data_IF_543594025800
#
_entry.id   IF_543594025800
#
_cell.length_a   1.000
_cell.length_b   1.000
_cell.length_c   1.000
_cell.angle_alpha   90.00
_cell.angle_beta   90.00
_cell.angle_gamma   90.00
#
_symmetry.space_group_name_H-M   'P 1'
#
loop_
_entity.id
_entity.type
_entity.pdbx_description
1 polymer ?
#
# COMPACT_ATOMS: atom_id res chain seq x y z
N UNK A 1 -36.72 -9.39 -42.83
CA UNK A 1 -36.85 -9.76 -41.64
C UNK A 1 -35.70 -10.37 -40.97
N UNK A 2 -34.89 -9.60 -40.55
CA UNK A 2 -33.21 -9.90 -39.70
C UNK A 2 -33.90 -10.33 -38.39
N UNK A 3 -33.71 -10.92 -37.76
CA UNK A 3 -33.67 -11.00 -36.24
C UNK A 3 -31.92 -10.99 -35.69
N UNK A 4 -32.09 -9.68 -34.75
CA UNK A 4 -31.14 -9.38 -34.17
C UNK A 4 -31.24 -9.61 -32.60
N UNK A 5 -30.65 -11.18 -32.88
CA UNK A 5 -29.64 -11.65 -31.67
C UNK A 5 -29.27 -11.14 -30.46
N UNK A 6 -29.94 -10.21 -29.56
CA UNK A 6 -29.47 -9.94 -28.61
C UNK A 6 -28.06 -10.95 -27.37
N UNK A 7 -26.78 -10.89 -27.59
CA UNK A 7 -26.28 -11.60 -26.72
C UNK A 7 -25.81 -11.43 -25.34
N UNK A 8 -27.10 -11.43 -24.85
CA UNK A 8 -27.33 -11.23 -23.30
C UNK A 8 -25.67 -12.13 -22.80
N UNK A 9 -24.57 -11.14 -22.40
CA UNK A 9 -23.80 -12.17 -21.61
C UNK A 9 -24.61 -12.13 -20.30
N UNK A 10 -24.56 -13.48 -19.85
CA UNK A 10 -25.19 -14.31 -18.98
C UNK A 10 -23.70 -14.36 -17.78
N UNK A 11 -23.50 -13.45 -17.02
CA UNK A 11 -22.44 -13.03 -16.26
C UNK A 11 -23.29 -13.98 -15.20
N UNK A 12 -22.53 -15.36 -15.36
CA UNK A 12 -22.76 -16.72 -14.21
C UNK A 12 -21.97 -15.89 -12.85
N UNK A 13 -22.51 -15.81 -12.04
CA UNK A 13 -22.04 -15.62 -10.79
C UNK A 13 -20.81 -16.28 -10.03
N UNK A 14 -19.74 -16.65 -10.79
CA UNK A 14 -18.52 -17.36 -9.94
C UNK A 14 -17.48 -16.29 -10.22
N UNK A 15 -17.76 -15.36 -8.73
CA UNK A 15 -16.98 -14.29 -8.70
C UNK A 15 -16.06 -15.37 -7.92
N UNK A 16 -14.90 -15.68 -8.15
CA UNK A 16 -13.70 -16.27 -6.96
C UNK A 16 -13.53 -15.61 -6.02
N UNK A 17 -12.77 -13.93 -6.75
CA UNK A 17 -12.19 -13.19 -5.51
C UNK A 17 -13.43 -12.45 -4.91
N UNK A 18 -13.46 -12.32 -3.53
CA UNK A 18 -15.04 -11.54 -3.18
C UNK A 18 -14.30 -10.27 -2.16
N UNK A 19 -13.30 -9.88 -2.52
CA UNK A 19 -12.51 -8.45 -2.45
C UNK A 19 -11.38 -8.14 -2.34
N UNK A 20 -10.49 -7.39 -2.27
CA UNK A 20 -9.04 -7.37 -1.65
C UNK A 20 -8.98 -6.85 -0.48
N UNK A 21 -8.43 -7.55 0.30
CA UNK A 21 -8.36 -7.78 1.44
C UNK A 21 -6.95 -6.54 2.38
N UNK A 22 -5.98 -7.06 1.67
CA UNK A 22 -5.13 -5.83 2.01
C UNK A 22 -3.71 -5.75 0.99
N UNK A 23 -2.78 -4.80 1.04
CA UNK A 23 -1.44 -4.86 1.02
C UNK A 23 -0.41 -5.39 1.49
N UNK A 24 0.61 -6.33 1.71
CA UNK A 24 1.25 -6.14 2.68
C UNK A 24 2.82 -5.79 2.21
N UNK A 25 3.59 -4.77 3.39
CA UNK A 25 4.89 -4.21 2.64
C UNK A 25 5.81 -4.66 4.21
N UNK A 26 6.73 -5.19 3.96
CA UNK A 26 7.64 -6.03 4.59
C UNK A 26 8.65 -4.73 4.80
N UNK A 27 8.79 -4.17 6.09
CA UNK A 27 9.70 -3.36 6.89
C UNK A 27 10.68 -3.46 8.26
N UNK A 28 11.89 -2.71 7.84
CA UNK A 28 12.79 -2.89 8.96
C UNK A 28 12.77 -1.78 10.29
N UNK A 29 12.05 -0.93 9.93
CA UNK A 29 11.21 -0.01 11.08
C UNK A 29 9.99 -0.04 11.09
N UNK A 30 9.50 -0.77 12.23
CA UNK A 30 8.04 -0.75 12.77
C UNK A 30 7.20 0.01 12.80
N UNK A 31 7.99 0.85 13.66
CA UNK A 31 7.63 2.57 14.35
C UNK A 31 7.53 3.35 13.39
N UNK A 32 8.68 3.52 12.43
CA UNK A 32 8.81 4.71 11.36
C UNK A 32 7.85 4.30 10.14
N UNK A 33 7.32 2.87 10.49
CA UNK A 33 6.37 2.56 9.09
C UNK A 33 4.75 3.17 9.73
N UNK A 34 5.04 2.68 11.23
CA UNK A 34 3.41 3.03 11.55
C UNK A 34 3.41 4.78 11.86
N UNK A 35 4.47 5.82 12.24
CA UNK A 35 4.85 6.76 12.20
C UNK A 35 4.00 7.50 10.69
N UNK A 36 4.83 7.10 9.74
CA UNK A 36 4.51 7.42 8.31
C UNK A 36 3.02 7.13 7.73
N UNK A 37 2.32 6.23 8.16
CA UNK A 37 1.26 5.68 7.51
C UNK A 37 0.03 6.68 8.71
N UNK A 38 0.44 6.92 10.10
CA UNK A 38 -0.48 7.78 10.85
C UNK A 38 -0.55 9.23 10.18
N UNK A 39 0.84 9.60 9.96
CA UNK A 39 0.92 10.88 9.41
C UNK A 39 -0.20 11.18 7.93
N UNK A 40 0.08 10.09 6.83
CA UNK A 40 -0.75 9.92 6.18
C UNK A 40 -2.31 10.22 5.99
N UNK A 41 -2.81 9.47 7.49
CA UNK A 41 -3.86 9.65 7.70
C UNK A 41 -4.58 8.51 8.21
N UNK A 42 -3.68 7.09 8.30
CA UNK A 42 -4.72 5.87 8.14
C UNK A 42 -4.35 5.63 10.00
N UNK A 43 -5.21 4.82 10.22
CA UNK A 43 -5.01 4.44 11.80
C UNK A 43 -4.62 2.78 12.52
N UNK A 44 -4.25 2.98 13.34
CA UNK A 44 -3.87 1.32 13.88
C UNK A 44 -5.06 0.78 13.83
N UNK A 45 -5.32 -0.46 13.48
CA UNK A 45 -6.25 -1.40 13.49
C UNK A 45 -5.62 -2.69 14.28
N UNK A 46 -5.10 -3.08 14.32
CA UNK A 46 -4.38 -3.94 15.19
C UNK A 46 -2.86 -4.43 14.85
N UNK A 47 -2.49 -5.26 15.83
CA UNK A 47 -0.74 -5.34 16.01
C UNK A 47 -1.01 -7.02 16.83
N UNK A 48 -0.16 -8.12 16.21
CA UNK A 48 -0.19 -9.18 15.98
C UNK A 48 1.43 -9.63 16.59
N UNK A 49 1.92 -10.55 16.89
CA UNK A 49 3.45 -11.57 16.70
C UNK A 49 2.49 -12.16 16.32
N UNK A 50 3.28 -13.33 15.14
CA UNK A 50 3.13 -14.46 14.18
C UNK A 50 4.11 -14.95 13.73
N UNK A 51 4.26 -16.75 14.46
CA UNK A 51 5.22 -17.75 14.34
C UNK A 51 4.09 -19.15 14.48
N UNK A 52 4.93 -20.02 14.23
CA UNK A 52 4.85 -21.64 13.99
C UNK A 52 4.25 -22.01 12.88
N UNK A 53 4.74 -23.50 12.98
CA UNK A 53 4.32 -24.38 11.72
C UNK A 53 3.41 -23.84 10.70
N UNK A 54 2.32 -23.48 11.24
CA UNK A 54 1.48 -22.83 9.54
C UNK A 54 1.90 -21.81 9.19
N UNK A 55 2.41 -20.82 9.79
CA UNK A 55 2.84 -19.92 8.76
C UNK A 55 4.39 -20.17 8.20
N UNK A 56 4.92 -20.89 8.48
CA UNK A 56 6.27 -21.21 7.86
C UNK A 56 5.84 -22.06 6.40
N UNK A 57 4.79 -22.62 6.56
CA UNK A 57 3.99 -23.29 5.48
C UNK A 57 3.70 -22.22 4.04
N UNK A 58 2.88 -21.78 4.91
CA UNK A 58 2.13 -20.46 3.94
C UNK A 58 3.20 -19.25 2.96
N UNK A 59 4.09 -19.41 4.31
CA UNK A 59 5.28 -17.94 3.23
C UNK A 59 6.45 -19.55 2.82
N UNK A 60 6.67 -20.20 2.80
CA UNK A 60 7.34 -21.39 2.33
C UNK A 60 8.79 -21.18 2.68
N UNK A 61 8.70 -20.78 4.15
CA UNK A 61 10.11 -20.93 4.61
C UNK A 61 9.88 -21.04 6.06
N UNK A 62 11.43 -21.18 6.88
CA UNK A 62 11.75 -21.73 7.89
C UNK A 62 11.78 -21.14 9.10
N UNK A 63 11.11 -21.23 10.27
CA UNK A 63 10.71 -20.79 11.33
C UNK A 63 10.73 -19.45 11.40
N UNK A 64 9.73 -18.93 10.26
CA UNK A 64 8.84 -17.66 10.28
C UNK A 64 8.63 -17.07 11.93
N UNK A 65 9.02 -16.00 12.24
CA UNK A 65 8.29 -15.08 13.41
C UNK A 65 8.38 -13.70 12.93
N UNK A 66 7.06 -13.09 12.92
CA UNK A 66 6.85 -11.61 12.53
C UNK A 66 6.16 -11.28 13.40
N UNK A 67 6.24 -9.64 13.31
CA UNK A 67 5.65 -8.88 14.11
C UNK A 67 4.85 -8.10 12.77
N UNK A 68 3.44 -7.90 12.96
CA UNK A 68 2.12 -7.72 12.08
C UNK A 68 1.62 -6.65 12.51
N UNK A 69 1.39 -5.51 11.77
CA UNK A 69 0.67 -4.19 11.86
C UNK A 69 -0.86 -3.96 11.26
N UNK A 70 -1.70 -3.79 11.36
CA UNK A 70 -2.94 -3.33 10.20
C UNK A 70 -3.00 -1.93 10.84
N UNK A 71 -2.89 -1.35 9.53
CA UNK A 71 -3.27 0.38 8.94
C UNK A 71 -4.51 -0.29 8.64
N UNK A 72 -5.57 0.97 8.71
CA UNK A 72 -6.63 1.29 8.07
C UNK A 72 -6.96 2.50 7.48
N UNK A 73 -7.54 2.60 6.14
CA UNK A 73 -8.33 3.63 5.76
C UNK A 73 -9.50 4.57 6.50
N UNK A 74 -9.71 5.99 6.86
CA UNK A 74 -10.74 6.68 7.38
C UNK A 74 -12.00 6.00 7.05
N UNK A 75 -12.06 5.62 5.41
CA UNK A 75 -13.30 4.89 5.30
C UNK A 75 -13.56 3.63 5.85
N UNK A 76 -12.58 3.00 6.36
CA UNK A 76 -12.82 1.31 6.92
C UNK A 76 -12.34 0.69 5.24
N UNK A 77 -12.37 0.79 4.01
CA UNK A 77 -12.28 0.08 3.00
C UNK A 77 -10.86 -0.59 2.81
N UNK A 78 -9.90 0.54 2.73
CA UNK A 78 -8.27 0.14 2.14
C UNK A 78 -7.73 -0.13 3.56
N UNK A 79 -6.36 -1.19 3.83
CA UNK A 79 -6.14 -2.38 4.52
C UNK A 79 -4.66 -1.81 4.39
N UNK A 80 -3.88 -2.01 4.84
CA UNK A 80 -2.21 -2.32 4.24
C UNK A 80 -1.33 -3.10 5.94
N UNK A 81 -1.01 -4.30 5.08
CA UNK A 81 -0.20 -5.11 6.54
C UNK A 81 1.02 -4.89 6.45
N UNK A 82 1.60 -4.04 7.37
CA UNK A 82 3.16 -3.54 7.87
C UNK A 82 3.59 -4.66 8.91
N UNK A 83 4.34 -5.61 7.94
CA UNK A 83 5.19 -7.01 8.52
C UNK A 83 6.66 -6.78 8.65
N UNK A 84 7.05 -7.04 9.64
CA UNK A 84 8.32 -7.21 10.33
C UNK A 84 9.08 -8.33 10.41
N UNK A 85 9.86 -9.03 9.68
CA UNK A 85 10.22 -10.39 9.97
C UNK A 85 11.85 -10.20 10.98
N UNK A 86 11.57 -11.15 12.38
CA UNK A 86 12.47 -11.24 12.96
C UNK A 86 13.13 -12.42 12.87
N UNK A 87 12.58 -13.58 12.13
CA UNK A 87 13.53 -15.00 11.52
C UNK A 87 12.77 -15.02 10.42
N UNK A 88 12.84 -15.47 9.15
CA UNK A 88 14.50 -14.88 9.02
C UNK A 88 14.97 -13.56 8.73
N UNK A 89 15.99 -13.03 8.63
CA UNK A 89 15.95 -11.80 8.38
C UNK A 89 15.27 -11.03 7.08
N UNK A 90 14.68 -10.02 6.73
CA UNK A 90 14.27 -9.54 5.66
C UNK A 90 15.71 -9.59 4.89
N UNK A 91 15.05 -9.56 3.37
CA UNK A 91 15.83 -9.52 2.26
C UNK A 91 16.02 -7.91 1.84
N UNK A 92 17.29 -6.95 1.91
CA UNK A 92 17.08 -6.12 1.07
C UNK A 92 17.19 -5.84 -0.67
N UNK A 93 16.14 -5.09 -1.12
CA UNK A 93 16.52 -4.97 -2.62
C UNK A 93 17.24 -4.36 -3.01
N UNK A 94 18.38 -4.60 -4.11
CA UNK A 94 19.23 -3.38 -5.09
C UNK A 94 18.63 -3.19 -6.36
N UNK A 95 18.52 -1.75 -6.48
CA UNK A 95 19.15 -0.74 -5.20
C UNK A 95 17.81 -0.57 -4.32
N UNK A 96 18.36 -0.28 -2.89
CA UNK A 96 17.33 0.53 -1.73
C UNK A 96 16.48 1.28 -1.93
N UNK A 97 16.57 2.21 -2.45
CA UNK A 97 15.97 3.50 -3.30
C UNK A 97 15.77 2.80 -4.76
N UNK A 98 14.89 1.75 -5.12
CA UNK A 98 14.52 1.64 -6.40
C UNK A 98 13.32 2.58 -7.39
N UNK A 99 13.42 3.46 -8.37
CA UNK A 99 12.96 4.37 -9.01
C UNK A 99 11.55 3.80 -9.22
N UNK A 100 10.47 4.66 -9.49
CA UNK A 100 9.25 4.16 -9.88
C UNK A 100 8.82 3.28 -11.25
N UNK A 101 9.95 3.44 -12.26
CA UNK A 101 9.58 2.12 -13.25
C UNK A 101 10.15 0.74 -13.21
N UNK A 102 10.81 0.39 -11.84
CA UNK A 102 11.08 -0.80 -11.40
C UNK A 102 10.05 -1.90 -11.63
N UNK A 103 10.23 -3.06 -12.17
CA UNK A 103 9.40 -3.67 -11.98
C UNK A 103 8.90 -4.51 -10.79
N UNK A 104 7.45 -4.62 -11.34
CA UNK A 104 6.79 -4.94 -9.64
C UNK A 104 5.60 -4.33 -9.20
N UNK A 105 5.17 -4.36 -7.99
CA UNK A 105 4.31 -3.81 -7.00
C UNK A 105 5.13 -2.29 -6.75
N UNK A 106 4.41 -0.83 -7.62
CA UNK A 106 5.60 0.19 -6.87
C UNK A 106 5.00 1.41 -6.57
N UNK A 107 3.85 1.46 -6.42
CA UNK A 107 3.27 2.55 -5.52
C UNK A 107 1.87 1.86 -5.31
N UNK A 108 1.25 2.56 -4.00
CA UNK A 108 -0.37 2.36 -3.37
C UNK A 108 -0.85 3.90 -3.52
N UNK A 109 -2.14 3.94 -3.97
CA UNK A 109 -2.42 5.69 -4.21
C UNK A 109 -3.33 5.65 -3.34
N UNK A 110 -3.67 7.07 -3.01
CA UNK A 110 -4.17 7.37 -1.55
C UNK A 110 -5.20 8.58 -2.24
N UNK A 111 -6.19 8.73 -2.48
CA UNK A 111 -7.04 10.27 -2.68
C UNK A 111 -6.61 11.19 -1.08
N UNK A 112 -6.52 12.21 -1.59
CA UNK A 112 -6.20 13.21 0.08
C UNK A 112 -6.80 14.50 -0.37
N UNK A 113 -7.42 15.46 0.57
CA UNK A 113 -7.98 16.53 1.03
C UNK A 113 -7.22 17.61 0.17
N UNK A 114 -5.59 17.74 0.70
CA UNK A 114 -4.93 18.49 0.18
C UNK A 114 -3.56 17.83 -0.11
N UNK A 115 -2.94 18.00 -1.36
CA UNK A 115 -1.62 17.23 -1.56
C UNK A 115 -0.54 17.98 -0.66
N UNK A 116 -0.43 19.65 -0.72
CA UNK A 116 0.48 20.21 0.19
C UNK A 116 0.49 19.99 1.32
N UNK A 117 -0.88 19.65 2.36
CA UNK A 117 -0.78 19.52 3.38
C UNK A 117 -0.47 18.06 4.52
N UNK A 118 -0.22 16.99 3.07
CA UNK A 118 -0.15 15.73 3.11
C UNK A 118 1.44 15.53 3.22
N UNK A 119 1.43 16.22 2.22
CA UNK A 119 3.37 16.18 1.68
C UNK A 119 4.05 17.16 2.85
N UNK A 120 3.70 17.91 3.73
CA UNK A 120 4.11 18.40 4.80
C UNK A 120 4.20 17.63 6.08
N UNK A 121 2.87 16.82 6.07
CA UNK A 121 2.90 15.90 7.43
C UNK A 121 3.89 14.44 7.06
N UNK A 122 4.08 14.24 5.91
CA UNK A 122 5.12 13.50 5.25
C UNK A 122 6.31 13.37 5.64
N UNK A 123 7.01 14.71 5.32
CA UNK A 123 8.29 15.19 5.23
C UNK A 123 8.68 15.02 6.32
N UNK A 124 7.67 15.37 7.56
CA UNK A 124 8.03 15.34 9.15
C UNK A 124 8.47 14.17 9.51
N UNK A 125 8.18 12.55 8.81
CA UNK A 125 8.58 11.74 9.23
C UNK A 125 9.46 10.86 8.42
N UNK A 126 10.31 12.14 7.48
CA UNK A 126 11.84 11.67 6.83
C UNK A 126 11.49 11.05 5.43
N UNK A 127 10.05 11.50 4.94
CA UNK A 127 9.55 10.93 3.43
C UNK A 127 10.07 12.40 2.80
N UNK A 128 10.15 11.46 1.79
CA UNK A 128 10.71 12.74 0.19
C UNK A 128 10.20 12.47 -1.11
N UNK A 129 9.75 13.41 -1.82
CA UNK A 129 9.25 13.65 -3.32
C UNK A 129 9.92 12.83 -3.98
N UNK A 130 9.51 12.16 -4.82
CA UNK A 130 10.17 11.21 -5.55
C UNK A 130 10.55 11.89 -6.96
N UNK A 131 9.57 12.85 -7.44
CA UNK A 131 9.57 14.16 -8.35
C UNK A 131 8.93 14.94 -7.69
N UNK A 132 7.68 16.04 -8.53
CA UNK A 132 7.55 17.01 -8.34
C UNK A 132 6.16 16.76 -7.96
N UNK A 133 5.21 18.29 -7.24
CA UNK A 133 3.62 18.09 -6.90
C UNK A 133 3.50 18.17 -8.71
N UNK A 134 2.43 18.14 -9.36
CA UNK A 134 1.90 18.25 -10.23
C UNK A 134 0.29 18.11 -10.24
N UNK A 135 -0.24 19.32 -11.68
CA UNK A 135 -1.29 18.83 -11.92
C UNK A 135 -1.47 18.59 -13.17
N UNK A 136 -2.53 17.58 -12.96
CA UNK A 136 -3.22 17.17 -14.55
C UNK A 136 -4.21 17.95 -14.47
N UNK A 137 -4.64 18.79 -15.80
CA UNK A 137 -5.90 19.40 -15.93
C UNK A 137 -6.22 20.43 -14.84
N UNK A 138 -7.65 20.77 -14.50
CA UNK A 138 -8.27 20.89 -13.67
C UNK A 138 -9.20 19.73 -13.07
N UNK A 139 -8.01 18.65 -13.10
CA UNK A 139 -9.09 17.61 -12.46
C UNK A 139 -8.25 17.34 -11.10
N UNK A 140 -6.77 16.69 -11.12
CA UNK A 140 -6.00 16.33 -9.95
C UNK A 140 -4.77 17.24 -9.94
N UNK A 141 -4.64 17.06 -8.49
CA UNK A 141 -2.78 17.58 -8.04
C UNK A 141 -2.61 16.12 -7.77
N UNK A 142 -0.95 15.60 -8.01
CA UNK A 142 -0.69 14.57 -8.00
C UNK A 142 0.87 14.52 -7.57
N UNK A 143 1.44 13.66 -7.14
CA UNK A 143 2.56 13.42 -6.13
C UNK A 143 2.92 12.11 -6.04
N UNK A 144 4.56 11.69 -5.49
CA UNK A 144 4.50 10.36 -5.06
C UNK A 144 6.08 10.94 -4.15
N UNK A 145 5.10 9.96 -2.79
CA UNK A 145 6.65 10.56 -1.89
C UNK A 145 6.73 9.11 -1.74
N UNK A 146 8.18 8.88 -0.80
CA UNK A 146 9.02 7.41 -0.99
C UNK A 146 8.72 7.62 0.77
N UNK A 147 8.40 6.44 1.36
CA UNK A 147 8.56 6.18 2.42
C UNK A 147 9.21 5.25 3.27
N UNK A 148 9.43 4.68 4.23
CA UNK A 148 9.86 3.45 5.11
C UNK A 148 10.32 2.57 4.43
N UNK A 149 11.23 1.62 4.02
CA UNK A 149 11.60 0.54 3.15
C UNK A 149 11.26 0.91 1.95
N UNK A 150 11.50 1.97 1.29
CA UNK A 150 11.35 2.43 0.03
C UNK A 150 10.16 2.41 -0.90
N UNK A 151 9.00 2.15 0.25
CA UNK A 151 7.35 2.30 -0.42
C UNK A 151 7.36 3.47 -0.87
N UNK A 152 6.68 3.38 -2.07
CA UNK A 152 6.21 4.78 -3.04
C UNK A 152 4.63 4.56 -3.00
N UNK A 153 4.36 5.95 -2.14
CA UNK A 153 2.69 6.54 -1.89
C UNK A 153 2.76 7.34 -2.80
N UNK A 154 1.60 6.80 -3.69
CA UNK A 154 0.70 8.42 -4.83
C UNK A 154 -0.20 9.01 -4.34
N UNK A 155 -0.11 10.23 -4.16
CA UNK A 155 -1.22 11.07 -3.28
C UNK A 155 -1.75 11.78 -4.72
N UNK A 156 -3.25 11.78 -4.26
CA UNK A 156 -4.30 12.30 -5.52
C UNK A 156 -5.41 13.11 -4.54
N UNK A 157 -5.07 14.69 -5.12
CA UNK A 157 -6.24 15.45 -4.73
C UNK A 157 -6.75 15.64 -5.86
N UNK A 158 -8.43 15.61 -5.86
CA UNK A 158 -9.37 15.93 -6.77
C UNK A 158 -9.87 17.57 -6.77
N UNK A 159 -9.68 18.13 -7.75
CA UNK A 159 -10.07 19.42 -7.78
C UNK A 159 -11.57 19.93 -7.98
N UNK A 160 -12.36 18.87 -8.34
CA UNK A 160 -13.87 18.71 -8.70
C UNK A 160 -14.60 18.76 -7.33
#
# INVERSE_FOLDING_TARGET
LAETAAHGLCYTRDMTIKRLDHVSVVVDDLAAAIAFFTALGMTLDGEMPIEGPWVDRVNGLEGVQVDIVIMRTPDGHGRLELTKFRNPKPIEIEPAIAPPNTLGLRSVMFTVESVDDTVARLRATGAELVGEVAQYEDKYRLCYMRGPAGIIVALAEELF
#
